data_IF_786262103437
#
_entry.id   IF_786262103437
#
_cell.length_a   1.000
_cell.length_b   1.000
_cell.length_c   1.000
_cell.angle_alpha   90.00
_cell.angle_beta   90.00
_cell.angle_gamma   90.00
#
_symmetry.space_group_name_H-M   'P 1'
#
loop_
_entity.id
_entity.type
_entity.pdbx_description
1 polymer ?
#
# COMPACT_ATOMS: atom_id res chain seq x y z
N UNK A 1 -49.06 -43.04 -8.25
CA UNK A 1 -48.85 -44.16 -7.47
C UNK A 1 -48.35 -45.23 -8.26
N UNK A 2 -47.51 -46.19 -7.42
CA UNK A 2 -46.95 -47.33 -7.87
C UNK A 2 -46.06 -47.37 -9.93
N UNK A 3 -44.96 -47.68 -9.59
CA UNK A 3 -43.56 -47.94 -8.79
C UNK A 3 -42.64 -47.99 -9.60
N UNK A 4 -41.40 -47.79 -8.70
CA UNK A 4 -40.20 -47.88 -9.31
C UNK A 4 -40.05 -49.67 -8.87
N UNK A 5 -39.28 -50.25 -9.54
CA UNK A 5 -38.10 -51.26 -9.43
C UNK A 5 -37.78 -52.05 -10.66
N UNK A 6 -37.40 -52.35 -11.21
CA UNK A 6 -36.16 -53.14 -11.39
C UNK A 6 -35.55 -53.78 -12.53
N UNK A 7 -34.03 -53.36 -12.87
CA UNK A 7 -33.26 -54.51 -13.22
C UNK A 7 -31.92 -54.24 -13.15
N UNK A 8 -31.26 -55.29 -12.92
CA UNK A 8 -29.67 -55.11 -12.70
C UNK A 8 -28.60 -55.64 -13.51
N UNK A 9 -27.41 -54.64 -13.42
CA UNK A 9 -26.15 -55.43 -13.92
C UNK A 9 -25.57 -55.98 -15.17
N UNK A 10 -25.01 -55.80 -16.00
CA UNK A 10 -24.39 -56.47 -16.64
C UNK A 10 -23.54 -55.49 -17.34
N UNK A 11 -22.05 -56.02 -17.13
CA UNK A 11 -20.58 -55.64 -17.45
C UNK A 11 -20.11 -54.62 -18.63
N UNK A 12 -18.63 -53.81 -18.41
CA UNK A 12 -17.65 -53.11 -18.57
C UNK A 12 -16.90 -54.06 -20.31
N UNK A 13 -16.00 -53.72 -20.83
CA UNK A 13 -15.62 -52.42 -21.50
C UNK A 13 -15.52 -52.49 -23.13
N UNK A 14 -15.03 -51.28 -23.56
CA UNK A 14 -14.60 -50.71 -25.00
C UNK A 14 -13.51 -49.99 -25.25
N UNK A 15 -12.18 -50.28 -25.11
CA UNK A 15 -11.38 -48.77 -25.61
C UNK A 15 -11.38 -48.89 -26.85
N UNK A 16 -11.39 -47.50 -27.13
CA UNK A 16 -11.04 -47.10 -28.71
C UNK A 16 -10.00 -46.55 -28.21
N UNK A 17 -8.61 -46.64 -28.90
CA UNK A 17 -7.04 -46.12 -29.20
C UNK A 17 -7.47 -44.98 -29.92
N UNK A 18 -6.95 -43.98 -30.11
CA UNK A 18 -6.85 -43.03 -31.39
C UNK A 18 -6.17 -41.86 -30.79
N UNK A 19 -5.12 -42.26 -31.18
CA UNK A 19 -3.48 -41.08 -31.28
C UNK A 19 -3.95 -40.20 -32.31
N UNK A 20 -3.65 -38.73 -31.68
CA UNK A 20 -2.68 -37.59 -32.58
C UNK A 20 -2.58 -36.58 -32.15
N UNK A 21 -1.43 -36.15 -31.89
CA UNK A 21 -1.22 -34.65 -31.48
C UNK A 21 -1.19 -33.79 -30.48
N UNK A 22 -0.52 -33.84 -29.41
CA UNK A 22 -0.42 -33.03 -28.31
C UNK A 22 0.30 -32.07 -29.83
N UNK A 23 -0.47 -30.66 -30.14
CA UNK A 23 0.25 -29.51 -30.40
C UNK A 23 0.56 -28.66 -29.34
N UNK A 24 1.88 -28.65 -28.32
CA UNK A 24 2.34 -28.11 -27.89
C UNK A 24 2.21 -25.94 -28.20
N UNK A 25 0.87 -25.68 -28.59
CA UNK A 25 1.60 -24.45 -28.49
C UNK A 25 1.93 -24.05 -27.03
N UNK A 26 2.99 -23.37 -27.25
CA UNK A 26 4.07 -22.68 -26.21
C UNK A 26 2.76 -21.41 -25.97
N UNK A 27 1.90 -21.75 -25.17
CA UNK A 27 1.72 -21.07 -23.85
C UNK A 27 2.18 -20.05 -23.80
N UNK A 28 2.52 -19.17 -24.02
CA UNK A 28 2.56 -17.61 -23.82
C UNK A 28 2.08 -17.58 -22.43
N UNK A 29 2.14 -18.43 -21.18
CA UNK A 29 1.31 -17.70 -19.93
C UNK A 29 1.94 -16.45 -19.91
N UNK A 30 1.36 -15.11 -19.82
CA UNK A 30 1.07 -14.15 -19.19
C UNK A 30 1.10 -14.37 -18.08
N UNK A 31 2.39 -14.16 -17.28
CA UNK A 31 2.16 -14.16 -15.73
C UNK A 31 1.47 -12.94 -15.41
N UNK A 32 0.05 -13.22 -15.51
CA UNK A 32 -0.49 -11.65 -14.35
C UNK A 32 0.16 -11.97 -13.17
N UNK A 33 1.47 -11.03 -12.64
CA UNK A 33 2.29 -10.82 -11.94
C UNK A 33 1.33 -9.92 -10.87
N UNK A 34 0.60 -10.48 -10.11
CA UNK A 34 -0.73 -10.10 -9.62
C UNK A 34 -0.96 -9.38 -8.82
N UNK A 35 -1.89 -8.42 -8.90
CA UNK A 35 -2.94 -7.47 -8.20
C UNK A 35 -2.23 -7.36 -6.80
N UNK A 36 -1.77 -8.74 -6.30
CA UNK A 36 -0.48 -8.55 -4.80
C UNK A 36 -0.01 -8.18 -4.78
N UNK A 37 0.69 -7.75 -6.04
CA UNK A 37 2.14 -7.08 -5.50
C UNK A 37 1.87 -5.59 -5.32
N UNK A 38 1.23 -5.09 -6.17
CA UNK A 38 0.62 -3.70 -6.36
C UNK A 38 -0.05 -3.29 -4.63
N UNK A 39 -0.73 -4.24 -4.71
CA UNK A 39 -1.23 -4.20 -2.85
C UNK A 39 -0.27 -4.20 -1.37
N UNK A 40 0.97 -4.61 -1.76
CA UNK A 40 1.74 -4.37 -0.47
C UNK A 40 2.55 -3.48 -0.95
N UNK A 41 2.47 -2.60 -1.85
CA UNK A 41 2.96 -1.04 -1.74
C UNK A 41 2.07 0.01 -0.70
N UNK A 42 1.25 -0.44 -0.10
CA UNK A 42 0.26 0.48 0.16
C UNK A 42 -0.14 -0.21 1.88
N UNK A 43 0.87 -0.95 1.89
CA UNK A 43 0.53 -2.09 3.74
C UNK A 43 1.43 -1.67 4.29
N UNK A 44 1.38 -0.71 4.90
CA UNK A 44 2.38 -0.04 6.00
C UNK A 44 1.74 0.21 7.56
N UNK A 45 0.21 -0.29 6.91
CA UNK A 45 -0.71 -0.48 8.10
C UNK A 45 -0.75 1.37 8.78
N UNK A 46 -0.29 2.04 7.96
CA UNK A 46 -1.22 3.81 7.96
C UNK A 46 -2.15 3.81 7.12
N UNK A 47 -3.21 4.94 6.99
CA UNK A 47 -3.80 5.73 6.36
C UNK A 47 -4.63 4.62 6.03
N UNK A 48 -5.46 3.88 6.56
CA UNK A 48 -6.79 3.21 6.75
C UNK A 48 -7.90 4.01 6.56
N UNK A 49 -7.99 5.03 7.12
CA UNK A 49 -8.77 6.41 7.06
C UNK A 49 -7.84 7.20 6.23
N UNK A 50 -9.00 7.98 5.55
CA UNK A 50 -8.09 9.67 4.78
C UNK A 50 -7.68 10.41 6.29
N UNK A 51 -6.23 10.80 6.39
CA UNK A 51 -5.60 11.79 7.24
C UNK A 51 -6.36 12.86 7.64
N UNK A 52 -6.69 13.40 8.77
CA UNK A 52 -6.99 14.74 8.47
C UNK A 52 -6.23 15.62 9.85
N UNK A 53 -6.23 16.42 9.01
CA UNK A 53 -5.39 17.21 10.40
C UNK A 53 -5.14 19.14 9.21
N UNK A 54 -4.10 19.78 9.71
CA UNK A 54 -4.33 21.02 9.23
C UNK A 54 -2.83 21.19 8.37
N UNK A 55 -2.50 22.31 7.60
CA UNK A 55 -1.33 22.47 6.89
C UNK A 55 -1.03 24.13 7.27
N UNK A 56 0.47 24.39 7.29
CA UNK A 56 0.69 25.99 7.31
C UNK A 56 0.78 26.87 5.98
N UNK A 57 0.29 26.22 4.68
CA UNK A 57 0.49 27.00 3.80
C UNK A 57 -0.26 27.84 2.77
N UNK A 58 -1.39 27.24 3.45
CA UNK A 58 -2.50 27.87 2.66
C UNK A 58 -2.66 29.78 3.42
N UNK A 59 -2.44 29.38 4.17
CA UNK A 59 -2.56 31.03 5.02
C UNK A 59 -0.74 31.39 5.49
N UNK A 60 0.28 30.81 6.02
CA UNK A 60 1.38 31.33 6.21
C UNK A 60 2.69 31.45 5.20
N UNK A 61 2.24 30.52 4.50
CA UNK A 61 3.31 30.15 3.21
C UNK A 61 4.81 30.30 4.47
N UNK A 62 5.62 31.08 3.63
CA UNK A 62 6.71 31.08 4.13
C UNK A 62 7.82 31.92 5.01
N UNK A 63 6.40 33.39 5.08
CA UNK A 63 6.75 34.03 6.12
C UNK A 63 6.29 33.94 7.44
N UNK A 64 5.49 32.94 7.92
CA UNK A 64 4.50 32.98 8.86
C UNK A 64 4.20 31.48 9.73
N UNK A 65 5.31 30.33 9.18
CA UNK A 65 5.71 29.39 9.58
C UNK A 65 6.43 29.04 10.64
N UNK A 66 6.57 29.79 11.40
CA UNK A 66 7.17 29.64 12.77
C UNK A 66 7.29 28.97 13.44
N UNK A 67 7.95 28.85 14.48
CA UNK A 67 7.85 27.60 15.96
C UNK A 67 6.64 28.37 16.56
N UNK A 68 6.51 29.45 17.16
CA UNK A 68 4.96 30.21 17.81
C UNK A 68 3.70 29.78 17.19
N UNK A 69 4.03 29.59 15.54
CA UNK A 69 2.72 29.46 14.94
C UNK A 69 2.57 28.08 14.83
N UNK A 70 2.95 27.47 14.31
CA UNK A 70 2.99 26.15 14.83
C UNK A 70 2.50 25.65 16.50
N UNK A 71 3.30 25.94 17.16
CA UNK A 71 2.45 25.60 18.72
C UNK A 71 1.64 26.42 18.80
N UNK A 72 0.74 27.50 18.46
CA UNK A 72 -0.39 28.08 18.65
C UNK A 72 -1.01 27.30 17.83
N UNK A 73 -1.27 27.18 17.10
CA UNK A 73 -1.90 26.04 16.21
C UNK A 73 -2.50 24.74 16.54
N UNK A 74 -1.19 24.18 17.19
CA UNK A 74 -1.74 22.88 17.94
C UNK A 74 -2.50 22.90 19.44
N UNK A 75 -2.18 23.83 19.82
CA UNK A 75 -2.94 24.15 20.91
C UNK A 75 -4.36 24.94 20.80
N UNK A 76 -4.63 24.90 19.56
CA UNK A 76 -5.88 25.59 18.97
C UNK A 76 -6.66 24.29 18.73
N UNK A 77 -6.00 23.33 17.73
CA UNK A 77 -6.65 22.13 17.61
C UNK A 77 -7.42 21.42 18.84
N UNK A 78 -6.52 21.45 20.19
CA UNK A 78 -7.32 20.87 21.17
C UNK A 78 -8.07 21.77 21.75
N UNK A 79 -7.63 22.96 22.01
CA UNK A 79 -8.92 23.54 22.66
C UNK A 79 -10.62 24.13 21.54
N UNK A 80 -10.04 24.07 20.74
CA UNK A 80 -11.49 24.04 19.80
C UNK A 80 -11.79 22.91 20.01
N UNK A 81 -11.54 22.16 19.81
CA UNK A 81 -12.34 20.45 20.00
C UNK A 81 -11.82 19.68 18.16
N UNK A 82 -11.14 20.39 17.97
CA UNK A 82 -10.99 19.92 16.40
C UNK A 82 -10.03 18.36 16.12
N UNK A 83 -8.85 18.71 17.77
CA UNK A 83 -8.32 17.64 18.15
C UNK A 83 -9.14 16.13 18.45
N UNK A 84 -10.11 16.32 19.01
CA UNK A 84 -11.15 15.31 19.43
C UNK A 84 -11.89 14.87 18.48
N UNK A 85 -12.30 15.88 17.52
CA UNK A 85 -12.81 15.68 15.93
C UNK A 85 -12.00 14.84 15.15
N UNK A 86 -11.09 14.48 15.08
CA UNK A 86 -10.25 13.52 14.46
C UNK A 86 -9.12 14.69 13.69
N UNK A 87 -8.77 15.76 13.73
CA UNK A 87 -7.41 16.30 13.06
C UNK A 87 -6.42 16.30 14.23
N UNK A 88 -5.70 15.36 13.70
CA UNK A 88 -4.53 15.15 14.50
C UNK A 88 -2.63 15.17 13.66
N UNK A 89 -3.40 15.69 12.77
CA UNK A 89 -1.78 15.69 12.31
C UNK A 89 -1.56 17.71 12.05
N UNK A 90 -0.55 18.12 12.42
CA UNK A 90 -0.14 19.53 11.98
C UNK A 90 1.16 19.35 11.06
N UNK A 91 1.24 19.98 9.93
CA UNK A 91 1.74 19.87 8.82
C UNK A 91 2.76 20.89 8.66
N UNK A 92 4.35 21.21 8.75
CA UNK A 92 4.72 22.57 8.41
C UNK A 92 4.90 22.29 7.07
N UNK A 93 4.53 23.14 6.37
CA UNK A 93 4.70 23.39 4.67
C UNK A 93 6.48 23.94 4.68
N UNK A 94 6.66 24.06 3.33
CA UNK A 94 7.51 24.74 2.67
C UNK A 94 8.34 25.86 3.25
N UNK A 95 9.76 26.23 3.37
CA UNK A 95 10.70 27.13 4.01
C UNK A 95 10.90 26.73 5.52
N UNK A 96 11.10 25.75 6.18
CA UNK A 96 11.26 25.12 7.34
C UNK A 96 12.98 25.02 7.39
N UNK A 97 13.64 24.57 6.33
CA UNK A 97 14.83 24.25 6.28
C UNK A 97 15.72 25.20 5.93
N UNK A 98 16.90 25.54 6.92
CA UNK A 98 18.09 26.46 6.02
C UNK A 98 17.99 25.98 4.69
N UNK A 99 18.96 27.35 3.81
CA UNK A 99 18.64 26.78 2.19
C UNK A 99 20.11 26.33 1.93
N UNK A 100 20.94 25.83 2.77
CA UNK A 100 22.27 25.14 2.66
C UNK A 100 22.31 24.19 3.90
N UNK A 101 22.34 22.95 3.29
CA UNK A 101 22.75 21.64 4.35
C UNK A 101 24.41 22.21 4.85
N UNK A 102 23.98 21.53 6.02
CA UNK A 102 25.48 21.08 6.90
C UNK A 102 26.30 20.52 6.55
N UNK A 103 27.49 21.31 6.32
CA UNK A 103 28.43 20.36 6.01
C UNK A 103 28.87 18.66 6.50
N UNK A 104 28.18 18.65 7.70
CA UNK A 104 28.98 17.55 7.85
C UNK A 104 28.17 16.17 7.46
N UNK A 105 27.59 16.14 6.26
CA UNK A 105 26.44 15.05 5.94
C UNK A 105 26.88 14.39 4.65
N UNK A 106 28.47 13.84 4.45
CA UNK A 106 29.36 12.96 3.71
C UNK A 106 30.43 12.47 4.72
N UNK A 107 30.11 12.26 6.04
CA UNK A 107 31.43 11.18 6.49
C UNK A 107 30.88 10.33 7.73
N UNK A 108 29.63 9.69 7.43
CA UNK A 108 28.92 8.44 8.30
C UNK A 108 28.59 7.75 6.83
N UNK A 109 29.53 6.52 6.88
CA UNK A 109 28.84 5.39 6.48
C UNK A 109 28.31 4.65 4.89
N UNK A 110 29.95 4.68 4.61
CA UNK A 110 30.10 3.79 3.56
C UNK A 110 30.59 2.64 4.76
N UNK A 111 29.47 1.63 5.09
CA UNK A 111 29.42 0.56 5.71
C UNK A 111 30.47 -0.53 4.88
N UNK A 112 31.47 -1.31 5.79
CA UNK A 112 31.71 -2.18 4.55
C UNK A 112 31.40 -2.91 4.67
N UNK A 113 30.47 -3.89 3.53
CA UNK A 113 30.32 -4.96 2.63
C UNK A 113 31.48 -6.07 3.65
N UNK A 114 31.68 -6.30 4.09
CA UNK A 114 32.44 -7.47 4.57
C UNK A 114 31.95 -8.63 3.93
N UNK A 115 32.03 -8.99 3.05
CA UNK A 115 31.48 -10.69 2.74
C UNK A 115 32.08 -11.50 3.56
N UNK A 116 30.55 -11.88 4.05
CA UNK A 116 30.26 -13.50 5.07
C UNK A 116 29.46 -14.12 4.48
#
# INVERSE_FOLDING_TARGET
MEGYRGRPWTRLPALLLACAAAAAVGECRVVHVGEAHRRSMLANGLGATPPMGWNSWNHFACDGNGEVVIRETADALVSTGLAAAGYKYVNLDDCWAEPERDAKVCTKSALPVSSV
#
